data_IF_287016646220
#
_entry.id   IF_287016646220
#
_cell.length_a   1.000
_cell.length_b   1.000
_cell.length_c   1.000
_cell.angle_alpha   90.00
_cell.angle_beta   90.00
_cell.angle_gamma   90.00
#
_symmetry.space_group_name_H-M   'P 1'
#
loop_
_entity.id
_entity.type
_entity.pdbx_description
1 polymer ?
#
# COMPACT_ATOMS: atom_id res chain seq x y z
N UNK A 1 -24.28 41.18 -2.36
CA UNK A 1 -23.81 40.58 -3.47
C UNK A 1 -22.67 40.92 -4.23
N UNK A 2 -21.69 40.09 -4.39
CA UNK A 2 -20.41 40.15 -5.21
C UNK A 2 -20.89 38.84 -6.47
N UNK A 3 -20.57 39.96 -7.67
CA UNK A 3 -21.12 38.84 -9.25
C UNK A 3 -20.10 38.20 -8.98
N UNK A 4 -20.09 37.33 -9.58
CA UNK A 4 -19.12 36.17 -10.22
C UNK A 4 -18.55 36.29 -11.48
N UNK A 5 -17.72 36.49 -12.17
CA UNK A 5 -17.35 36.57 -13.64
C UNK A 5 -16.39 35.49 -13.67
N UNK A 6 -17.02 34.80 -14.98
CA UNK A 6 -16.62 33.24 -15.30
C UNK A 6 -15.93 34.20 -16.27
N UNK A 7 -14.67 33.84 -16.73
CA UNK A 7 -13.78 34.13 -17.66
C UNK A 7 -13.67 32.34 -18.77
N UNK A 8 -14.22 32.26 -20.03
CA UNK A 8 -14.34 31.39 -20.47
C UNK A 8 -13.12 31.31 -21.41
N UNK A 9 -11.95 30.73 -21.23
CA UNK A 9 -10.83 30.75 -22.33
C UNK A 9 -11.35 29.21 -23.26
N UNK A 10 -11.55 29.47 -24.56
CA UNK A 10 -11.55 29.08 -25.38
C UNK A 10 -9.97 28.34 -26.04
N UNK A 11 -9.27 27.68 -25.49
CA UNK A 11 -8.09 27.11 -26.95
C UNK A 11 -8.39 26.22 -27.82
N UNK A 12 -8.58 26.43 -29.01
CA UNK A 12 -8.59 26.07 -30.39
C UNK A 12 -7.43 25.64 -30.51
N UNK A 13 -7.38 24.02 -30.65
CA UNK A 13 -5.99 23.34 -31.58
C UNK A 13 -6.30 22.68 -32.84
N UNK A 14 -5.41 23.21 -33.50
CA UNK A 14 -5.88 23.18 -34.72
C UNK A 14 -5.13 21.50 -35.34
N UNK A 15 -5.23 20.53 -35.81
CA UNK A 15 -4.58 19.76 -36.38
C UNK A 15 -3.41 19.94 -37.82
N UNK A 16 -2.30 19.49 -37.71
CA UNK A 16 -1.39 19.17 -38.13
C UNK A 16 -1.24 17.84 -38.32
N UNK A 17 -1.26 17.66 -39.73
CA UNK A 17 -1.14 16.14 -40.34
C UNK A 17 0.39 16.81 -41.05
N UNK A 18 1.35 15.93 -41.07
CA UNK A 18 2.14 15.75 -42.17
C UNK A 18 2.40 14.12 -42.13
N UNK A 19 2.67 13.77 -43.42
CA UNK A 19 2.89 12.60 -44.55
C UNK A 19 3.67 13.11 -44.87
N UNK A 20 5.12 12.18 -44.96
CA UNK A 20 5.93 11.92 -46.19
C UNK A 20 6.15 10.69 -46.11
N UNK A 21 5.97 10.45 -47.64
CA UNK A 21 6.53 9.09 -48.08
C UNK A 21 7.83 9.40 -48.79
N UNK A 22 8.88 8.70 -49.01
CA UNK A 22 9.63 8.50 -50.17
C UNK A 22 10.76 7.61 -50.40
N UNK A 23 10.66 6.50 -50.57
CA UNK A 23 11.88 5.87 -51.55
C UNK A 23 13.14 6.29 -51.78
N UNK A 24 14.16 5.50 -51.45
CA UNK A 24 14.31 4.41 -52.67
C UNK A 24 15.70 4.01 -52.49
N UNK A 25 15.82 2.57 -52.58
CA UNK A 25 16.79 1.63 -53.29
C UNK A 25 18.75 2.21 -52.68
N UNK A 26 19.49 1.17 -51.69
CA UNK A 26 20.50 0.38 -52.77
C UNK A 26 20.95 -1.43 -52.40
N UNK A 27 20.99 -2.15 -52.96
CA UNK A 27 21.52 -3.13 -53.17
C UNK A 27 23.00 -3.22 -52.16
N UNK A 28 23.54 -3.96 -51.57
CA UNK A 28 24.75 -4.48 -51.46
C UNK A 28 24.68 -5.68 -51.25
N UNK A 29 24.87 -7.01 -51.56
CA UNK A 29 25.28 -8.39 -51.33
C UNK A 29 26.80 -8.17 -51.09
N UNK A 30 26.97 -8.80 -49.81
CA UNK A 30 28.17 -10.11 -49.84
C UNK A 30 27.81 -10.98 -48.44
N UNK A 31 27.90 -12.33 -48.91
CA UNK A 31 28.64 -13.18 -48.65
C UNK A 31 29.35 -13.69 -47.41
N UNK A 32 28.79 -14.85 -47.08
CA UNK A 32 29.07 -15.97 -46.26
C UNK A 32 30.27 -15.46 -44.99
N UNK A 33 29.84 -15.79 -44.21
CA UNK A 33 30.32 -16.50 -43.13
C UNK A 33 29.83 -18.00 -41.85
N UNK A 34 30.03 -18.99 -42.21
CA UNK A 34 29.51 -20.11 -40.92
C UNK A 34 29.65 -19.73 -39.51
N UNK A 35 28.72 -19.46 -38.84
CA UNK A 35 28.13 -20.28 -37.51
C UNK A 35 27.54 -21.09 -37.14
N UNK A 36 28.49 -21.94 -36.65
CA UNK A 36 27.91 -23.19 -36.24
C UNK A 36 26.60 -23.01 -35.17
N UNK A 37 25.23 -24.13 -35.23
CA UNK A 37 24.44 -24.10 -34.73
C UNK A 37 24.63 -24.32 -33.17
N UNK A 38 24.46 -23.27 -32.25
CA UNK A 38 24.20 -23.38 -31.19
C UNK A 38 22.88 -23.98 -30.75
N UNK A 39 23.19 -24.79 -29.87
CA UNK A 39 21.89 -26.29 -29.05
C UNK A 39 20.48 -24.89 -28.45
N UNK A 40 19.84 -24.53 -28.86
CA UNK A 40 18.89 -23.93 -28.58
C UNK A 40 18.62 -24.40 -27.15
N UNK A 41 18.85 -23.87 -25.91
CA UNK A 41 18.52 -24.88 -24.55
C UNK A 41 16.77 -24.20 -24.69
N UNK A 42 15.92 -25.17 -24.41
CA UNK A 42 14.53 -24.84 -24.12
C UNK A 42 14.39 -24.34 -23.08
N UNK A 43 14.38 -23.33 -22.97
CA UNK A 43 14.26 -22.87 -21.34
C UNK A 43 12.55 -22.69 -21.21
N UNK A 44 11.80 -23.95 -20.47
CA UNK A 44 10.66 -24.04 -20.32
C UNK A 44 10.19 -22.48 -19.47
N UNK A 45 9.42 -21.62 -20.10
CA UNK A 45 8.93 -20.53 -19.29
C UNK A 45 8.05 -21.46 -17.99
N UNK A 46 9.15 -20.51 -16.96
CA UNK A 46 8.85 -20.37 -15.70
C UNK A 46 7.51 -20.13 -15.58
N UNK A 47 6.04 -21.00 -15.08
CA UNK A 47 5.11 -20.36 -15.25
C UNK A 47 5.09 -19.60 -13.67
N UNK A 48 4.60 -18.36 -14.85
CA UNK A 48 3.98 -17.13 -13.68
C UNK A 48 3.07 -17.83 -13.19
N UNK A 49 2.99 -18.34 -11.95
CA UNK A 49 1.93 -18.51 -11.10
C UNK A 49 1.42 -16.82 -10.66
N UNK A 50 0.00 -16.79 -11.38
CA UNK A 50 -0.67 -15.74 -10.63
C UNK A 50 -1.18 -15.68 -9.24
N UNK A 51 -0.47 -15.56 -8.46
CA UNK A 51 -0.54 -15.23 -6.75
C UNK A 51 -1.96 -14.58 -6.92
N UNK A 52 -2.91 -15.06 -6.99
CA UNK A 52 -4.43 -14.96 -6.54
C UNK A 52 -4.14 -14.35 -4.88
N UNK A 53 -3.09 -12.97 -4.90
CA UNK A 53 -2.45 -13.26 -3.28
C UNK A 53 -3.92 -12.02 -2.04
N UNK A 54 -4.73 -11.31 -2.97
CA UNK A 54 -5.45 -10.43 -2.26
C UNK A 54 -6.61 -11.47 -1.34
N UNK A 55 -6.38 -10.67 0.03
CA UNK A 55 -7.39 -11.05 0.93
C UNK A 55 -8.33 -10.46 1.34
N UNK A 56 -9.69 -10.48 1.91
CA UNK A 56 -10.46 -9.50 2.66
C UNK A 56 -10.24 -10.39 4.51
N UNK A 57 -8.97 -9.77 4.88
CA UNK A 57 -8.63 -9.74 6.23
C UNK A 57 -9.72 -10.15 7.59
N UNK A 58 -9.81 -11.02 8.41
CA UNK A 58 -10.87 -10.78 9.21
C UNK A 58 -9.86 -11.23 10.70
N UNK A 59 -8.93 -11.17 10.61
CA UNK A 59 -7.76 -11.91 11.75
C UNK A 59 -6.43 -11.18 11.47
N UNK A 60 -5.99 -10.65 12.94
CA UNK A 60 -4.10 -10.69 12.53
C UNK A 60 -4.06 -11.18 13.75
N UNK A 61 -2.24 -11.97 13.08
CA UNK A 61 -1.04 -11.98 14.35
C UNK A 61 -0.25 -11.26 14.21
N UNK A 62 0.73 -10.39 15.44
CA UNK A 62 1.82 -10.34 15.78
C UNK A 62 2.35 -10.81 16.99
N UNK A 63 3.52 -12.05 16.88
CA UNK A 63 3.57 -13.14 17.39
C UNK A 63 4.31 -12.28 19.30
N UNK A 64 5.47 -11.32 18.23
CA UNK A 64 6.42 -10.34 18.82
C UNK A 64 5.65 -9.42 19.92
N UNK A 65 4.43 -9.14 19.78
CA UNK A 65 3.51 -8.59 20.74
C UNK A 65 2.66 -9.18 21.60
N UNK A 66 2.44 -10.37 21.31
CA UNK A 66 1.04 -11.31 22.10
C UNK A 66 -0.20 -11.19 21.46
N UNK A 67 -0.26 -10.36 20.08
CA UNK A 67 -1.39 -9.85 19.32
C UNK A 67 -2.16 -11.13 18.73
N UNK A 68 -3.36 -11.24 18.98
CA UNK A 68 -4.39 -12.11 17.90
C UNK A 68 -5.31 -12.01 17.96
N UNK A 69 -5.92 -11.22 17.37
CA UNK A 69 -6.98 -10.25 17.09
C UNK A 69 -8.15 -10.43 16.38
N UNK A 70 -9.42 -10.86 16.37
CA UNK A 70 -10.18 -10.01 14.54
C UNK A 70 -10.04 -9.10 14.63
N UNK A 71 -10.74 -8.50 13.52
CA UNK A 71 -10.20 -7.21 12.38
C UNK A 71 -11.48 -6.70 12.14
N UNK A 72 -12.03 -5.42 12.67
CA UNK A 72 -13.06 -4.62 12.01
C UNK A 72 -12.49 -4.35 10.80
N UNK A 73 -13.54 -3.69 10.30
CA UNK A 73 -13.36 -3.20 8.97
C UNK A 73 -13.84 -1.77 8.79
N UNK A 74 -13.07 -1.29 8.85
CA UNK A 74 -13.44 0.63 8.61
C UNK A 74 -13.42 1.10 7.43
N UNK A 75 -14.36 1.87 6.79
CA UNK A 75 -14.23 3.01 5.94
C UNK A 75 -13.43 4.40 5.68
N UNK A 76 -14.42 5.44 5.36
CA UNK A 76 -13.77 6.98 4.79
C UNK A 76 -14.80 7.32 6.28
N UNK A 77 -14.85 8.41 7.13
CA UNK A 77 -15.84 9.62 7.53
C UNK A 77 -16.29 10.72 6.56
N UNK A 78 -16.63 11.19 7.11
CA UNK A 78 -17.41 12.67 6.51
C UNK A 78 -16.25 13.72 6.14
N UNK A 79 -15.25 13.59 6.95
CA UNK A 79 -13.96 14.55 6.91
C UNK A 79 -12.92 14.12 5.62
N UNK A 80 -13.34 12.39 5.07
CA UNK A 80 -12.44 11.95 4.14
C UNK A 80 -10.82 11.17 4.58
N UNK A 81 -11.19 10.90 5.86
CA UNK A 81 -10.37 10.46 6.78
C UNK A 81 -10.64 8.93 7.12
N UNK A 82 -9.77 8.08 7.23
CA UNK A 82 -9.83 6.93 7.42
C UNK A 82 -10.64 6.80 8.77
N UNK A 83 -11.59 5.80 9.00
CA UNK A 83 -12.49 6.18 10.62
C UNK A 83 -11.28 5.11 11.22
N UNK A 84 -11.77 5.43 12.83
CA UNK A 84 -11.06 5.02 13.80
C UNK A 84 -11.83 3.75 14.08
N UNK A 85 -10.83 2.70 14.78
CA UNK A 85 -11.36 1.32 14.94
C UNK A 85 -12.47 1.68 16.23
N UNK A 86 -13.96 0.44 16.29
CA UNK A 86 -14.34 1.39 17.56
C UNK A 86 -14.20 0.91 19.01
N UNK A 87 -13.73 -0.54 18.54
CA UNK A 87 -13.25 -1.59 19.90
C UNK A 87 -12.00 -0.99 19.95
N UNK A 88 -10.96 -0.77 21.39
CA UNK A 88 -10.08 -0.26 21.28
C UNK A 88 -9.03 -1.33 21.79
N UNK A 89 -9.44 -2.03 21.86
CA UNK A 89 -9.02 -3.81 21.76
C UNK A 89 -8.96 -4.86 20.28
N UNK A 90 -9.99 -4.20 19.42
CA UNK A 90 -9.91 -4.97 18.04
C UNK A 90 -9.25 -3.79 16.58
N UNK A 91 -8.32 -3.96 16.31
CA UNK A 91 -7.80 -3.29 15.19
C UNK A 91 -8.72 -3.26 13.82
N UNK A 92 -8.39 -2.41 13.23
CA UNK A 92 -9.17 -2.44 12.14
C UNK A 92 -8.55 -2.06 10.42
N UNK A 93 -9.02 -2.80 9.52
CA UNK A 93 -8.27 -2.86 8.28
C UNK A 93 -9.41 -1.57 7.52
N UNK A 94 -8.41 -0.68 6.95
CA UNK A 94 -9.05 -0.06 6.03
C UNK A 94 -9.72 -0.23 4.82
N UNK A 95 -10.63 -0.46 4.48
CA UNK A 95 -11.69 -1.19 3.72
C UNK A 95 -11.55 -0.66 2.05
N UNK A 96 -11.63 0.53 2.09
CA UNK A 96 -11.43 1.48 1.20
C UNK A 96 -10.23 2.00 0.19
N UNK A 97 -9.46 1.07 0.94
CA UNK A 97 -7.82 1.26 0.46
C UNK A 97 -7.52 -0.08 -0.13
N UNK A 98 -6.42 -0.26 -0.51
CA UNK A 98 -5.59 -1.38 -1.76
C UNK A 98 -6.23 -2.51 -0.65
N UNK A 99 -6.19 -3.23 -1.19
CA UNK A 99 -6.73 -4.98 -0.27
C UNK A 99 -5.25 -5.82 0.05
N UNK A 100 -5.43 -6.70 1.41
CA UNK A 100 -4.39 -7.14 2.16
C UNK A 100 -3.81 -8.16 1.02
N UNK A 101 -2.26 -7.99 0.24
CA UNK A 101 -1.99 -8.59 -0.68
C UNK A 101 -1.32 -8.28 -2.11
N UNK A 102 -2.75 -7.37 -2.86
CA UNK A 102 -2.39 -6.77 -3.09
C UNK A 102 -1.06 -5.65 -3.88
N UNK A 103 -1.06 -5.40 -4.78
CA UNK A 103 0.28 -4.20 -5.10
C UNK A 103 -0.29 -2.51 -4.72
N UNK A 104 0.44 -2.41 -3.65
CA UNK A 104 -0.03 -1.22 -2.75
C UNK A 104 0.12 -1.05 -1.13
N UNK A 105 -0.59 -0.12 -0.77
CA UNK A 105 -0.05 -0.07 0.55
C UNK A 105 -1.68 -0.27 1.22
N UNK A 106 -2.03 -1.47 1.76
CA UNK A 106 -3.02 -1.88 2.51
C UNK A 106 -2.67 -1.22 4.08
N UNK A 107 -4.27 -0.77 4.60
CA UNK A 107 -3.60 -0.33 5.82
C UNK A 107 -4.69 -0.89 7.20
N UNK A 108 -3.75 -1.18 8.40
CA UNK A 108 -4.70 -1.54 9.52
C UNK A 108 -4.42 -0.91 10.54
N UNK A 109 -5.24 -0.01 11.22
CA UNK A 109 -5.16 0.73 12.65
C UNK A 109 -5.62 0.24 13.45
N UNK A 110 -5.04 0.87 14.94
CA UNK A 110 -5.23 0.52 16.32
C UNK A 110 -5.31 1.08 16.97
N UNK A 111 -5.83 1.43 18.33
CA UNK A 111 -5.82 2.48 19.39
C UNK A 111 -4.09 2.39 20.07
N UNK A 112 -3.65 3.30 20.58
CA UNK A 112 -3.22 3.01 21.61
C UNK A 112 -3.31 3.22 22.83
N UNK A 113 -4.29 3.80 23.15
CA UNK A 113 -4.77 3.57 24.46
C UNK A 113 -6.07 4.64 24.66
N UNK A 114 -7.29 4.66 25.84
CA UNK A 114 -8.23 5.17 25.35
C UNK A 114 -8.02 6.58 26.71
N UNK A 115 -6.95 6.66 27.31
CA UNK A 115 -6.20 7.75 28.40
C UNK A 115 -6.60 6.79 29.58
N UNK A 116 -7.30 5.67 29.87
CA UNK A 116 -7.00 4.87 31.54
C UNK A 116 -6.55 3.52 30.94
N UNK A 117 -7.07 2.88 29.86
CA UNK A 117 -6.67 1.74 29.31
C UNK A 117 -5.65 1.59 28.35
N UNK A 118 -5.15 0.47 28.04
CA UNK A 118 -3.85 0.05 27.43
C UNK A 118 -4.66 -0.15 25.58
N UNK A 119 -4.54 0.13 24.43
CA UNK A 119 -5.10 -0.52 23.08
C UNK A 119 -4.24 -1.67 22.62
N UNK A 120 -5.01 -2.21 21.42
CA UNK A 120 -4.40 -2.88 20.83
C UNK A 120 -3.07 -3.08 20.35
N UNK A 121 -2.85 -1.65 20.25
CA UNK A 121 -1.30 -1.28 19.63
C UNK A 121 -0.30 -0.54 20.17
N UNK A 122 -0.91 -0.21 21.82
CA UNK A 122 -0.12 0.34 22.88
C UNK A 122 1.15 0.26 22.59
N UNK A 123 1.87 -1.32 22.05
CA UNK A 123 3.25 -1.93 21.98
C UNK A 123 3.78 -2.10 20.79
N UNK A 124 3.03 -1.26 19.92
CA UNK A 124 3.61 -1.43 18.34
C UNK A 124 5.09 -0.65 17.92
N UNK A 125 5.48 0.09 18.68
CA UNK A 125 6.42 0.85 19.13
C UNK A 125 7.95 -0.85 19.20
N UNK A 126 7.51 -1.06 19.52
CA UNK A 126 8.71 -2.18 20.42
C UNK A 126 8.50 -3.31 18.66
N UNK A 127 7.91 -2.98 17.79
CA UNK A 127 8.32 -3.83 16.21
C UNK A 127 9.58 -3.52 16.01
N UNK A 128 10.28 -4.48 15.65
CA UNK A 128 11.48 -4.07 14.61
C UNK A 128 11.63 -5.14 12.94
N UNK A 129 12.76 -4.33 12.85
CA UNK A 129 12.96 -5.15 11.25
C UNK A 129 12.91 -6.32 11.15
N UNK A 130 12.47 -7.11 10.48
CA UNK A 130 12.54 -8.60 10.19
C UNK A 130 11.15 -9.41 11.77
N UNK A 131 10.20 -8.51 12.34
CA UNK A 131 9.26 -9.38 12.57
C UNK A 131 8.22 -9.47 11.95
N UNK A 132 7.03 -10.47 12.37
CA UNK A 132 6.65 -10.93 11.05
C UNK A 132 5.06 -10.61 11.73
N UNK A 133 4.11 -10.33 10.81
CA UNK A 133 2.86 -9.88 10.84
C UNK A 133 2.32 -11.12 10.07
N UNK A 134 1.11 -11.62 10.98
CA UNK A 134 0.31 -12.43 9.68
C UNK A 134 -1.25 -12.32 9.93
N UNK A 135 -1.96 -12.21 8.38
CA UNK A 135 -3.22 -11.81 8.30
C UNK A 135 -3.68 -12.96 7.46
N UNK A 136 -5.15 -12.84 8.21
CA UNK A 136 -6.25 -14.33 7.58
C UNK A 136 -7.03 -13.94 7.37
N UNK A 137 -7.66 -14.60 6.21
CA UNK A 137 -9.07 -14.30 5.92
C UNK A 137 -10.20 -15.59 6.77
N UNK A 138 -11.52 -15.54 6.00
CA UNK A 138 -12.89 -16.29 6.61
C UNK A 138 -12.29 -17.92 6.42
N UNK A 139 -11.38 -18.09 4.82
CA UNK A 139 -10.98 -19.44 4.77
C UNK A 139 -10.43 -19.57 4.86
N UNK A 140 -9.23 -19.15 6.00
CA UNK A 140 -7.90 -19.18 6.49
C UNK A 140 -6.69 -19.58 5.97
N UNK A 141 -6.76 -18.42 4.39
CA UNK A 141 -5.70 -18.12 3.79
C UNK A 141 -4.70 -17.38 4.48
N UNK A 142 -3.38 -17.51 4.67
CA UNK A 142 -2.34 -16.24 5.32
C UNK A 142 -1.94 -16.25 4.46
N UNK A 143 -1.07 -14.47 4.33
CA UNK A 143 -0.41 -13.85 4.26
C UNK A 143 0.37 -13.37 5.69
N UNK A 144 1.74 -13.72 5.10
CA UNK A 144 3.06 -13.05 5.92
C UNK A 144 3.30 -11.66 5.26
N UNK A 145 3.47 -10.80 6.74
CA UNK A 145 4.32 -9.67 6.26
C UNK A 145 5.40 -9.41 6.94
N UNK A 146 6.24 -9.00 6.68
CA UNK A 146 8.30 -8.83 7.48
C UNK A 146 8.01 -7.16 7.57
N UNK A 147 8.44 -6.89 8.65
CA UNK A 147 8.82 -5.56 8.99
C UNK A 147 10.03 -5.34 8.43
N UNK A 148 10.15 -3.94 7.57
CA UNK A 148 11.45 -3.67 7.18
C UNK A 148 11.46 -1.71 7.31
N UNK A 149 10.57 -1.32 7.54
CA UNK A 149 10.96 0.10 8.29
C UNK A 149 9.50 0.41 9.35
N UNK A 150 9.83 2.10 10.50
CA UNK A 150 9.32 2.31 11.45
C UNK A 150 9.34 3.52 11.34
N UNK A 151 8.35 4.54 11.34
CA UNK A 151 8.83 6.02 10.88
C UNK A 151 7.40 6.62 12.07
N UNK A 152 8.03 7.64 12.99
CA UNK A 152 7.36 8.96 13.36
C UNK A 152 6.47 9.42 12.20
N UNK A 153 5.73 10.21 12.67
CA UNK A 153 5.24 11.37 11.71
C UNK A 153 3.67 12.36 12.68
N UNK A 154 4.51 13.37 12.82
CA UNK A 154 3.81 14.37 13.38
C UNK A 154 2.01 14.53 12.83
N UNK A 155 1.22 14.51 13.09
CA UNK A 155 -0.15 14.67 12.73
C UNK A 155 -0.60 15.19 11.16
N UNK A 156 -0.50 16.19 11.17
CA UNK A 156 -0.65 17.40 9.96
C UNK A 156 0.71 16.65 8.69
N UNK A 157 1.58 16.50 9.26
CA UNK A 157 2.77 15.88 7.74
C UNK A 157 2.54 14.48 7.86
N UNK A 158 2.00 13.84 8.00
CA UNK A 158 2.01 12.84 7.44
C UNK A 158 1.88 12.65 6.27
N UNK A 159 2.86 11.42 5.56
CA UNK A 159 2.52 11.48 4.03
C UNK A 159 2.01 10.31 3.72
N UNK A 160 0.53 10.96 3.47
CA UNK A 160 -0.48 9.96 3.42
C UNK A 160 -0.19 8.93 2.12
N UNK A 161 0.18 9.63 0.88
CA UNK A 161 0.40 8.93 -0.58
C UNK A 161 1.58 7.38 0.53
N UNK A 162 2.12 8.01 0.91
CA UNK A 162 3.04 6.94 1.00
C UNK A 162 2.81 5.72 2.04
N UNK A 163 1.43 6.06 2.42
CA UNK A 163 1.14 5.34 3.49
C UNK A 163 -0.38 4.97 3.03
N UNK A 164 -0.69 5.18 1.99
CA UNK A 164 -2.10 5.05 1.66
C UNK A 164 -2.36 4.49 0.24
N UNK A 165 -1.51 5.13 -0.16
CA UNK A 165 -1.28 5.14 -1.99
C UNK A 165 -0.40 3.88 -2.76
N UNK A 166 -0.22 4.14 -3.87
CA UNK A 166 -0.19 3.15 -4.85
C UNK A 166 1.09 2.18 -4.63
N UNK A 167 1.91 1.28 -4.53
CA UNK A 167 3.47 0.43 -4.55
C UNK A 167 3.24 -0.46 -5.09
N UNK A 168 4.56 -0.19 -6.48
CA UNK A 168 4.84 -1.84 -7.37
C UNK A 168 4.63 -3.04 -6.24
N UNK A 169 5.46 -2.70 -5.04
CA UNK A 169 5.36 -4.05 -4.08
C UNK A 169 3.75 -3.89 -3.15
N UNK A 170 3.77 -5.25 -2.33
CA UNK A 170 2.75 -5.82 -1.74
C UNK A 170 2.98 -5.14 -0.23
N UNK A 171 2.48 -4.29 0.13
CA UNK A 171 2.78 -3.60 1.58
C UNK A 171 1.14 -3.74 2.40
N UNK A 172 1.62 -3.98 3.90
CA UNK A 172 0.64 -3.98 4.89
C UNK A 172 1.14 -2.78 5.76
N UNK A 173 0.65 -1.65 6.01
CA UNK A 173 1.13 -0.57 7.27
C UNK A 173 0.10 -0.40 8.02
N UNK A 174 0.73 -0.59 9.40
CA UNK A 174 0.54 -0.72 10.71
C UNK A 174 0.44 0.99 11.47
N UNK A 175 -0.57 1.47 12.03
CA UNK A 175 -0.57 2.57 12.17
C UNK A 175 -1.49 2.49 13.53
N UNK A 176 -0.59 3.66 14.52
CA UNK A 176 -1.29 3.68 15.75
C UNK A 176 -0.88 5.48 16.34
N UNK A 177 -2.01 5.92 16.78
CA UNK A 177 -1.56 7.37 17.54
C UNK A 177 -0.17 7.27 18.49
N UNK A 178 0.54 8.25 18.53
CA UNK A 178 1.47 8.34 19.11
C UNK A 178 1.37 9.49 19.84
N UNK A 179 2.13 9.40 21.43
CA UNK A 179 2.21 11.32 22.20
C UNK A 179 0.84 11.43 22.79
N UNK A 180 0.93 12.57 24.20
CA UNK A 180 -0.08 12.97 25.08
C UNK A 180 -0.79 13.62 23.96
N UNK A 181 -2.66 13.13 24.51
CA UNK A 181 -3.52 13.49 23.82
C UNK A 181 -3.72 15.38 23.99
N UNK A 182 -3.82 16.01 23.48
CA UNK A 182 -3.78 17.63 22.63
C UNK A 182 -5.41 17.65 22.35
N UNK A 183 -5.63 18.70 23.94
CA UNK A 183 -7.15 18.86 23.70
C UNK A 183 -7.52 19.85 22.59
N UNK A 184 -6.21 20.48 21.67
CA UNK A 184 -6.62 21.78 20.69
C UNK A 184 -6.38 20.85 19.42
N UNK A 185 -5.96 19.74 19.32
CA UNK A 185 -5.87 18.89 18.17
C UNK A 185 -7.01 17.97 18.14
N UNK A 186 -7.85 17.66 18.87
CA UNK A 186 -8.53 16.81 19.11
C UNK A 186 -8.18 15.36 18.89
N UNK A 187 -6.90 14.85 19.42
CA UNK A 187 -6.02 13.97 19.30
C UNK A 187 -4.47 14.31 19.64
N UNK A 188 -3.71 12.49 19.87
CA UNK A 188 -2.43 12.86 19.92
C UNK A 188 -1.82 13.61 18.50
N UNK A 189 -0.39 14.28 19.35
CA UNK A 189 0.27 14.93 18.20
C UNK A 189 1.09 14.17 17.09
N UNK A 190 1.17 12.77 16.77
CA UNK A 190 1.86 11.88 16.12
C UNK A 190 1.02 10.83 15.65
N UNK A 191 1.55 10.29 14.66
CA UNK A 191 1.22 8.89 14.34
C UNK A 191 2.84 8.14 13.75
N UNK A 192 2.91 6.54 14.58
CA UNK A 192 2.96 5.83 14.55
C UNK A 192 3.02 4.71 13.20
N UNK A 193 3.79 4.46 12.38
CA UNK A 193 3.75 3.80 11.19
C UNK A 193 4.34 2.54 11.07
N UNK A 194 3.99 1.34 10.93
CA UNK A 194 5.33 0.26 10.81
C UNK A 194 4.94 -0.31 9.74
N UNK A 195 5.70 -0.20 8.83
CA UNK A 195 5.95 -0.57 7.14
C UNK A 195 6.41 -1.99 7.54
N UNK A 196 5.93 -3.04 6.48
CA UNK A 196 5.71 -4.01 6.10
C UNK A 196 5.73 -4.36 4.75
N UNK A 197 6.05 -5.72 4.22
CA UNK A 197 6.32 -6.06 3.03
C UNK A 197 5.41 -7.32 2.97
N UNK A 198 5.26 -8.02 2.00
CA UNK A 198 4.77 -9.43 1.76
C UNK A 198 6.31 -10.32 1.55
N UNK A 199 6.03 -11.19 2.70
CA UNK A 199 6.70 -12.14 2.37
C UNK A 199 7.43 -13.31 1.15
N UNK A 200 7.54 -13.39 0.25
CA UNK A 200 7.49 -14.16 -0.43
C UNK A 200 7.90 -15.69 -0.18
N UNK A 201 7.11 -16.51 -0.52
CA UNK A 201 7.52 -18.06 -0.13
C UNK A 201 8.35 -18.62 -0.72
#
# INVERSE_FOLDING_TARGET
LKKIIIILILAIFTSGCMNVNDTDSDVHKNKDSNLKSEKSTKVKPKKFESYDSEIVPVKISIPRLNISNKLEHTGVNSDGEMEVPKDINTPAWFKEGYKVGDNGNAVIAGHVNDGQNPGVFTDLHKLKKGDEIEVEDKNHKKLIFKVYDKKLYELKKSPVEKIFGYSSNRHLNLITCEGEYNPELGSTPNRLVVYTELKSG
#
